data_IF_598954399855
#
_entry.id   IF_598954399855
#
_cell.length_a   1.000
_cell.length_b   1.000
_cell.length_c   1.000
_cell.angle_alpha   90.00
_cell.angle_beta   90.00
_cell.angle_gamma   90.00
#
_symmetry.space_group_name_H-M   'P 1'
#
loop_
_entity.id
_entity.type
_entity.pdbx_description
1 polymer ?
#
# COMPACT_ATOMS: atom_id res chain seq x y z
N UNK A 1 -6.56 -9.89 16.64
CA UNK A 1 -5.78 -10.49 15.05
C UNK A 1 -4.80 -9.22 14.68
N UNK A 2 -3.68 -9.83 14.85
CA UNK A 2 -2.43 -9.20 14.71
C UNK A 2 -2.66 -8.64 13.13
N UNK A 3 -2.79 -7.41 12.97
CA UNK A 3 -2.33 -6.49 11.27
C UNK A 3 -0.89 -6.97 11.27
N UNK A 4 -0.75 -7.43 10.37
CA UNK A 4 0.63 -7.47 9.24
C UNK A 4 1.34 -6.23 9.63
N UNK A 5 0.83 -5.29 9.84
CA UNK A 5 2.05 -4.05 10.09
C UNK A 5 2.29 -3.66 11.82
N UNK A 6 1.50 -4.46 12.88
CA UNK A 6 1.70 -4.87 14.28
C UNK A 6 2.75 -5.85 14.42
N UNK A 7 2.85 -6.76 13.47
CA UNK A 7 3.74 -7.99 13.40
C UNK A 7 5.33 -7.42 13.39
N UNK A 8 5.14 -6.68 11.89
CA UNK A 8 6.70 -6.31 11.19
C UNK A 8 7.41 -5.08 11.10
N UNK A 9 6.49 -3.98 11.66
CA UNK A 9 7.50 -2.83 11.85
C UNK A 9 7.80 -2.14 10.62
N UNK A 10 6.97 -2.38 8.97
CA UNK A 10 7.55 -2.24 7.83
C UNK A 10 7.40 -0.65 7.33
N UNK A 11 8.06 0.02 7.00
CA UNK A 11 7.93 1.27 6.43
C UNK A 11 7.57 1.60 4.68
N UNK A 12 7.84 0.65 4.06
CA UNK A 12 7.77 0.28 3.13
C UNK A 12 6.81 -1.23 2.74
N UNK A 13 6.12 -1.02 1.90
CA UNK A 13 4.97 -2.20 1.41
C UNK A 13 4.64 -1.92 -0.03
N UNK A 14 5.52 -2.49 -0.70
CA UNK A 14 5.40 -2.85 -2.16
C UNK A 14 4.29 -4.57 -2.40
N UNK A 15 3.16 -4.19 -3.00
CA UNK A 15 2.60 -5.33 -3.45
C UNK A 15 2.42 -5.53 -4.91
N UNK A 16 3.11 -6.75 -5.50
CA UNK A 16 3.07 -6.62 -6.75
C UNK A 16 2.56 -8.48 -6.98
N UNK A 17 1.69 -8.46 -7.90
CA UNK A 17 0.94 -9.52 -8.51
C UNK A 17 -0.03 -9.77 -7.83
N UNK A 18 -1.25 -9.40 -7.85
CA UNK A 18 -2.93 -9.86 -7.48
C UNK A 18 -2.79 -8.85 -6.75
N UNK A 19 -4.62 -8.33 -6.44
CA UNK A 19 -5.63 -9.08 -6.38
C UNK A 19 -6.50 -7.75 -7.85
N UNK A 20 -7.73 -9.45 -8.58
CA UNK A 20 -8.66 -8.03 -9.10
C UNK A 20 -9.33 -7.34 -7.92
N UNK A 21 -8.54 -6.64 -7.16
CA UNK A 21 -9.20 -5.38 -6.27
C UNK A 21 -9.02 -4.67 -6.93
N UNK A 22 -10.82 -3.43 -7.11
CA UNK A 22 -10.63 -2.50 -7.95
C UNK A 22 -9.73 -1.12 -7.04
N UNK A 23 -9.02 -0.40 -7.32
CA UNK A 23 -8.61 0.57 -6.54
C UNK A 23 -8.77 1.20 -5.20
N UNK A 24 -10.47 1.32 -5.32
CA UNK A 24 -11.56 2.23 -4.22
C UNK A 24 -10.99 0.95 -3.11
N UNK A 25 -11.27 -0.33 -2.88
CA UNK A 25 -11.37 -1.22 -1.93
C UNK A 25 -10.09 -1.27 -1.58
N UNK A 26 -8.61 -0.97 -2.60
CA UNK A 26 -7.50 -0.75 -1.96
C UNK A 26 -6.94 0.29 -0.86
N UNK A 27 -7.61 1.53 -1.47
CA UNK A 27 -7.53 2.82 -0.50
C UNK A 27 -8.38 2.96 0.26
N UNK A 28 -9.69 2.07 0.80
CA UNK A 28 -10.24 2.04 2.10
C UNK A 28 -9.07 1.18 2.69
N UNK A 29 -8.64 -0.05 2.58
CA UNK A 29 -7.74 -1.11 3.37
C UNK A 29 -6.39 -0.06 3.77
N UNK A 30 -5.44 0.62 2.93
CA UNK A 30 -4.23 1.63 3.35
C UNK A 30 -4.93 2.38 4.39
N UNK A 31 -6.26 3.13 4.00
CA UNK A 31 -6.64 4.39 5.01
C UNK A 31 -6.70 3.69 6.49
N UNK A 32 -7.06 2.23 6.57
CA UNK A 32 -7.13 1.97 7.79
C UNK A 32 -6.13 1.18 8.47
N UNK A 33 -5.04 0.87 7.84
CA UNK A 33 -3.76 0.70 8.22
C UNK A 33 -3.16 1.62 8.50
N UNK A 34 -3.65 2.90 8.20
CA UNK A 34 -2.73 4.22 8.91
C UNK A 34 -1.12 4.45 8.49
N UNK A 35 -1.43 4.03 7.36
CA UNK A 35 -0.17 4.79 6.07
C UNK A 35 -0.58 6.10 6.15
N UNK A 36 0.60 7.00 5.60
CA UNK A 36 0.28 8.67 5.46
C UNK A 36 -0.07 8.32 3.76
N UNK A 37 0.94 7.58 3.03
CA UNK A 37 1.05 7.67 1.75
C UNK A 37 0.81 6.53 1.20
N UNK A 38 0.54 6.70 -0.55
CA UNK A 38 0.08 5.50 -1.48
C UNK A 38 0.60 5.60 -2.41
N UNK A 39 0.77 5.16 -3.71
CA UNK A 39 0.77 4.98 -4.68
C UNK A 39 0.17 3.57 -5.22
N UNK A 40 -1.14 3.72 -5.96
CA UNK A 40 -1.53 2.65 -6.85
C UNK A 40 -1.90 2.63 -8.00
N UNK A 41 -1.61 1.80 -8.97
CA UNK A 41 -1.61 1.39 -10.04
C UNK A 41 -2.56 0.29 -10.47
N UNK A 42 -3.62 0.48 -11.00
CA UNK A 42 -4.47 -0.43 -11.69
C UNK A 42 -3.74 -0.61 -13.32
N UNK A 43 -3.46 -2.00 -13.46
CA UNK A 43 -2.91 -2.39 -14.76
C UNK A 43 -4.02 -2.73 -15.84
N UNK A 44 -4.13 -2.29 -16.86
CA UNK A 44 -5.08 -2.16 -18.49
C UNK A 44 -5.17 -4.09 -18.58
N UNK A 45 -6.32 -4.19 -18.41
CA UNK A 45 -6.66 -5.42 -18.84
C UNK A 45 -6.68 -6.74 -18.12
N UNK A 46 -6.83 -6.37 -16.83
CA UNK A 46 -6.96 -7.27 -15.19
C UNK A 46 -6.02 -7.99 -14.97
N UNK A 47 -4.87 -7.43 -15.52
CA UNK A 47 -3.52 -7.97 -15.39
C UNK A 47 -2.43 -8.01 -13.42
N UNK A 48 -3.64 -7.32 -12.92
CA UNK A 48 -3.17 -6.83 -11.38
C UNK A 48 -3.02 -5.30 -11.38
N UNK A 49 -2.11 -5.39 -10.32
CA UNK A 49 -1.87 -3.98 -10.00
C UNK A 49 -0.39 -3.88 -9.01
N UNK A 50 0.04 -2.97 -9.13
CA UNK A 50 1.47 -2.43 -8.52
C UNK A 50 0.86 -1.58 -7.59
N UNK A 51 1.01 -1.75 -6.09
CA UNK A 51 0.59 -1.41 -5.05
C UNK A 51 2.12 -1.18 -3.94
N UNK A 52 2.44 0.72 -3.68
CA UNK A 52 3.68 1.07 -2.95
C UNK A 52 2.66 1.74 -1.67
N UNK A 53 3.10 1.68 -0.58
CA UNK A 53 2.15 2.28 0.69
C UNK A 53 3.71 2.65 1.94
N UNK A 54 4.03 3.77 1.93
CA UNK A 54 4.85 3.91 2.86
C UNK A 54 4.66 5.32 3.62
N UNK A 55 5.33 5.29 4.74
CA UNK A 55 5.41 6.28 5.79
C UNK A 55 5.84 7.76 4.91
N UNK A 56 5.26 9.08 4.89
CA UNK A 56 6.25 10.43 4.41
C UNK A 56 7.24 10.43 5.28
N UNK A 57 6.71 10.47 6.85
CA UNK A 57 7.68 11.29 7.61
C UNK A 57 9.15 10.62 7.87
N UNK A 58 9.12 9.47 7.33
CA UNK A 58 10.66 8.59 7.15
C UNK A 58 11.04 8.75 5.96
N UNK A 59 10.79 9.00 4.87
CA UNK A 59 10.77 9.36 3.49
C UNK A 59 11.31 10.98 3.15
N UNK A 60 10.74 11.91 3.52
CA UNK A 60 10.81 13.36 3.43
C UNK A 60 12.15 13.74 4.13
N UNK A 61 13.13 12.62 5.11
CA UNK A 61 14.22 13.47 5.46
C UNK A 61 15.43 13.58 4.27
N UNK A 62 15.29 13.69 2.93
CA UNK A 62 16.34 13.67 1.89
C UNK A 62 16.36 14.86 1.44
N UNK A 63 16.07 16.39 1.40
CA UNK A 63 16.13 17.59 0.98
C UNK A 63 16.83 18.93 2.18
#
# INVERSE_FOLDING_TARGET
MDDLKSIYHFELLVVSGAPKVQTRQALYVLKKLGFSSHYVVDTIGFSGGFWIIWNENLVNDFF
#
